data_IF_652132647048
#
_entry.id   IF_652132647048
#
_cell.length_a   1.000
_cell.length_b   1.000
_cell.length_c   1.000
_cell.angle_alpha   90.00
_cell.angle_beta   90.00
_cell.angle_gamma   90.00
#
_symmetry.space_group_name_H-M   'P 1'
#
loop_
_entity.id
_entity.type
_entity.pdbx_description
1 polymer ?
#
# COMPACT_ATOMS: atom_id res chain seq x y z
N UNK A 1 0.00 18.32 -11.33
CA UNK A 1 -0.77 17.05 -11.45
C UNK A 1 -0.55 16.16 -11.78
N UNK A 2 0.51 15.91 -12.42
CA UNK A 2 1.02 14.30 -12.83
C UNK A 2 1.54 13.82 -12.08
N UNK A 3 2.00 14.27 -10.74
CA UNK A 3 2.88 13.41 -9.33
C UNK A 3 1.33 12.89 -9.04
N UNK A 4 0.55 14.02 -8.34
CA UNK A 4 -0.27 13.73 -7.41
C UNK A 4 -1.22 12.29 -8.07
N UNK A 5 -1.44 12.72 -9.23
CA UNK A 5 -2.16 10.99 -10.13
C UNK A 5 -0.84 10.01 -9.94
N UNK A 6 -0.19 9.76 -10.47
CA UNK A 6 0.62 8.83 -10.18
C UNK A 6 0.95 8.37 -8.48
N UNK A 7 1.27 9.16 -7.68
CA UNK A 7 0.70 8.80 -6.20
C UNK A 7 -0.27 8.10 -5.69
N UNK A 8 -1.43 8.74 -5.86
CA UNK A 8 -2.78 8.54 -5.66
C UNK A 8 -2.97 6.94 -6.34
N UNK A 9 -2.53 6.63 -7.84
CA UNK A 9 -2.28 5.38 -8.23
C UNK A 9 -1.25 4.01 -7.74
N UNK A 10 -0.29 4.84 -7.27
CA UNK A 10 0.88 3.46 -6.24
C UNK A 10 -0.28 3.26 -4.98
N UNK A 11 -0.58 4.42 -4.14
CA UNK A 11 -1.78 4.42 -3.01
C UNK A 11 -2.75 3.40 -3.72
N UNK A 12 -3.38 3.51 -4.55
CA UNK A 12 -4.73 2.46 -5.36
C UNK A 12 -4.10 1.15 -5.25
N UNK A 13 -2.85 0.75 -5.69
CA UNK A 13 -2.22 -0.26 -6.16
C UNK A 13 -1.82 -1.17 -4.95
N UNK A 14 -0.83 -0.29 -4.21
CA UNK A 14 -0.79 -1.21 -2.71
C UNK A 14 -2.05 -1.47 -1.97
N UNK A 15 -2.99 -0.63 -1.93
CA UNK A 15 -4.14 -1.29 -1.57
C UNK A 15 -4.89 -2.23 -2.20
N UNK A 16 -4.98 -2.39 -3.41
CA UNK A 16 -5.18 -3.66 -4.07
C UNK A 16 -4.63 -4.97 -4.03
N UNK A 17 -3.32 -4.41 -4.13
CA UNK A 17 -2.51 -5.84 -3.49
C UNK A 17 -3.00 -6.71 -1.96
N UNK A 18 -3.08 -5.32 -1.37
CA UNK A 18 -3.45 -6.07 0.31
C UNK A 18 -4.86 -6.39 0.19
N UNK A 19 -5.61 -5.69 -0.75
CA UNK A 19 -7.38 -6.68 -1.14
C UNK A 19 -7.05 -7.99 -1.59
N UNK A 20 -6.52 -7.91 -2.34
CA UNK A 20 -5.87 -9.51 -2.88
C UNK A 20 -5.38 -10.76 -1.83
N UNK A 21 -4.57 -9.98 -1.03
CA UNK A 21 -4.28 -11.06 -0.51
C UNK A 21 -4.70 -11.20 0.63
N UNK A 22 -5.98 -10.53 1.44
CA UNK A 22 -7.46 -10.46 2.53
C UNK A 22 -8.35 -11.70 1.96
N UNK A 23 -8.48 -11.36 0.27
CA UNK A 23 -9.20 -12.55 -0.15
C UNK A 23 -8.76 -13.80 -0.57
N UNK A 24 -7.52 -14.07 -0.88
CA UNK A 24 -6.84 -15.57 -0.84
C UNK A 24 -6.70 -15.88 0.65
N UNK A 25 -6.49 -15.26 1.76
CA UNK A 25 -6.40 -15.81 3.06
C UNK A 25 -7.67 -16.03 3.40
N UNK A 26 -8.65 -15.25 2.92
CA UNK A 26 -10.24 -15.09 3.64
C UNK A 26 -10.58 -16.75 2.64
N UNK A 27 -10.72 -16.78 1.56
CA UNK A 27 -11.53 -17.53 0.74
C UNK A 27 -10.64 -19.30 1.15
N UNK A 28 -9.31 -19.04 1.74
CA UNK A 28 -8.98 -20.39 2.74
C UNK A 28 -9.61 -20.54 3.62
N UNK A 29 -9.99 -19.52 4.48
CA UNK A 29 -10.55 -19.48 6.10
C UNK A 29 -11.97 -19.90 5.49
N UNK A 30 -12.60 -19.89 4.63
CA UNK A 30 -13.56 -20.07 4.62
C UNK A 30 -14.32 -21.06 3.93
N UNK A 31 -12.94 -22.52 3.34
CA UNK A 31 -12.82 -23.43 3.10
C UNK A 31 -13.53 -23.67 1.17
N UNK A 32 -13.06 -22.74 0.99
CA UNK A 32 -13.44 -22.70 -0.93
C UNK A 32 -12.57 -23.14 -1.52
N UNK A 33 -11.13 -23.01 -1.25
CA UNK A 33 -10.34 -23.74 -1.71
C UNK A 33 -9.12 -24.61 -1.42
N UNK A 34 -9.35 -25.89 -2.40
CA UNK A 34 -8.10 -26.94 -2.36
C UNK A 34 -6.92 -26.68 -2.69
N UNK A 35 -6.54 -25.70 -1.81
CA UNK A 35 -4.94 -25.13 -2.48
C UNK A 35 -4.34 -25.16 -0.45
N UNK A 36 -2.64 -25.88 -0.72
CA UNK A 36 -2.28 -26.19 0.18
C UNK A 36 -2.39 -24.55 1.17
N UNK A 37 -2.87 -24.77 2.60
CA UNK A 37 -2.84 -23.91 3.90
C UNK A 37 -1.56 -22.94 3.67
N UNK A 38 -0.28 -23.83 3.85
CA UNK A 38 0.99 -23.24 4.23
C UNK A 38 1.52 -22.02 2.68
N UNK A 39 0.36 -22.40 1.42
CA UNK A 39 1.11 -21.91 0.67
C UNK A 39 -0.24 -20.35 0.38
N UNK A 40 -1.18 -20.85 0.99
CA UNK A 40 -2.19 -19.54 1.09
C UNK A 40 -1.87 -18.53 2.07
N UNK A 41 -1.42 -19.30 3.21
CA UNK A 41 -0.99 -18.38 4.12
C UNK A 41 0.46 -17.65 4.15
N UNK A 42 1.28 -18.30 3.34
CA UNK A 42 2.54 -17.58 2.84
C UNK A 42 2.16 -16.55 1.95
N UNK A 43 1.88 -17.05 0.76
CA UNK A 43 1.45 -16.18 0.04
C UNK A 43 0.73 -14.70 0.26
N UNK A 44 -0.05 -15.36 0.88
CA UNK A 44 -0.99 -13.85 1.36
C UNK A 44 -0.38 -13.12 2.38
N UNK A 45 0.27 -13.96 3.26
CA UNK A 45 1.12 -12.88 4.12
C UNK A 45 2.14 -11.77 3.24
N UNK A 46 2.88 -12.84 2.56
CA UNK A 46 3.70 -11.97 2.29
C UNK A 46 3.05 -10.85 1.56
N UNK A 47 2.23 -10.81 0.50
CA UNK A 47 1.47 -9.73 -0.84
C UNK A 47 0.86 -9.34 0.31
N UNK A 48 0.34 -9.31 1.48
CA UNK A 48 -0.47 -8.04 2.47
C UNK A 48 0.59 -7.35 2.82
N UNK A 49 2.06 -7.92 3.47
CA UNK A 49 3.22 -7.28 4.26
C UNK A 49 3.64 -6.67 3.05
N UNK A 50 3.98 -6.83 1.84
CA UNK A 50 4.58 -5.81 0.78
C UNK A 50 3.52 -5.00 0.31
N UNK A 51 2.06 -5.22 0.34
CA UNK A 51 1.16 -3.66 0.14
C UNK A 51 1.65 -3.29 0.97
N UNK A 52 1.45 -3.58 2.14
CA UNK A 52 1.26 -2.71 3.20
C UNK A 52 2.60 -1.47 3.46
N UNK A 53 3.69 -2.43 3.56
CA UNK A 53 4.91 -1.60 2.86
C UNK A 53 5.14 -0.30 1.86
N UNK A 54 4.40 -1.10 0.57
CA UNK A 54 4.77 -0.25 -0.33
C UNK A 54 4.01 1.34 -0.19
N UNK A 55 2.75 0.85 0.51
CA UNK A 55 1.50 2.10 0.59
C UNK A 55 2.19 3.22 1.85
N UNK A 56 2.86 2.51 2.89
CA UNK A 56 3.38 3.32 3.94
C UNK A 56 4.78 3.92 3.60
N UNK A 57 5.12 3.54 2.84
CA UNK A 57 6.84 3.53 1.92
C UNK A 57 5.73 5.13 1.18
N UNK A 58 4.91 4.99 0.24
CA UNK A 58 4.39 5.95 -0.53
C UNK A 58 3.68 6.88 0.35
N UNK A 59 3.02 6.90 1.39
CA UNK A 59 2.46 7.71 2.69
C UNK A 59 3.29 8.62 3.22
N UNK A 60 4.85 7.96 3.89
CA UNK A 60 5.90 8.29 4.03
C UNK A 60 6.40 9.64 3.34
N UNK A 61 6.74 9.15 1.65
CA UNK A 61 7.59 9.61 0.84
C UNK A 61 6.27 10.81 0.63
N UNK A 62 5.30 11.31 0.39
CA UNK A 62 4.29 12.55 0.39
C UNK A 62 4.37 13.20 1.63
N UNK A 63 4.43 12.22 3.12
CA UNK A 63 4.53 13.35 4.26
C UNK A 63 5.70 14.49 4.15
N UNK A 64 6.79 13.65 4.07
CA UNK A 64 8.27 14.10 3.34
C UNK A 64 8.29 15.56 2.44
N UNK A 65 7.52 15.32 1.66
CA UNK A 65 7.11 16.82 0.33
C UNK A 65 6.29 16.95 0.85
N UNK A 66 5.35 16.92 1.55
CA UNK A 66 4.68 18.04 1.88
C UNK A 66 5.34 18.70 3.24
N UNK A 67 6.04 18.23 4.05
CA UNK A 67 6.60 19.09 5.46
C UNK A 67 7.75 20.22 4.30
N UNK A 68 8.56 19.38 3.66
CA UNK A 68 9.36 20.06 2.50
C UNK A 68 8.88 21.49 1.75
N UNK A 69 7.61 21.29 1.51
CA UNK A 69 6.66 22.34 0.89
C UNK A 69 6.23 23.21 1.90
N UNK A 70 5.88 23.21 3.07
CA UNK A 70 5.51 24.03 3.85
C UNK A 70 6.85 24.48 4.45
N UNK A 71 7.96 23.82 4.75
CA UNK A 71 9.15 24.53 4.89
C UNK A 71 9.75 26.19 4.11
N UNK A 72 9.47 25.23 2.64
CA UNK A 72 10.06 26.41 1.47
C UNK A 72 8.67 27.67 1.18
N UNK A 73 7.41 27.40 1.84
CA UNK A 73 6.43 28.20 2.06
C UNK A 73 6.90 29.31 3.37
N UNK A 74 6.98 28.94 4.33
CA UNK A 74 7.39 29.44 5.73
C UNK A 74 8.81 30.55 5.00
N UNK A 75 9.53 30.41 4.09
CA UNK A 75 11.15 30.76 4.40
C UNK A 75 10.81 31.85 3.01
N UNK A 76 9.44 32.11 2.28
CA UNK A 76 8.99 33.08 1.67
C UNK A 76 8.51 33.94 1.91
N UNK A 77 7.63 33.88 3.24
CA UNK A 77 7.20 35.22 4.15
C UNK A 77 8.46 36.05 4.82
N UNK A 78 8.68 36.74 4.10
CA UNK A 78 9.75 38.37 4.53
C UNK A 78 9.19 38.77 5.96
#
# INVERSE_FOLDING_TARGET
>A
MKEQTQMILRLAVGAYLVYLAYQIISGQLSGGTGMNDLLAYGAGGVLGLCGLAFCGYALWRYRKERAARSEALTKEEP
#
